data_IF_408537319761
#
_entry.id   IF_408537319761
#
_cell.length_a   1.000
_cell.length_b   1.000
_cell.length_c   1.000
_cell.angle_alpha   90.00
_cell.angle_beta   90.00
_cell.angle_gamma   90.00
#
_symmetry.space_group_name_H-M   'P 1'
#
loop_
_entity.id
_entity.type
_entity.pdbx_description
1 polymer ?
#
# COMPACT_ATOMS: atom_id res chain seq x y z
N UNK A 1 50.94 -6.16 7.15
CA UNK A 1 51.22 -6.29 8.63
C UNK A 1 51.41 -8.29 8.90
N UNK A 2 52.13 -8.78 9.60
CA UNK A 2 52.64 -10.23 9.36
C UNK A 2 51.34 -10.92 10.11
N UNK A 3 50.41 -11.80 8.60
CA UNK A 3 49.15 -12.25 8.83
C UNK A 3 49.87 -13.45 10.17
N UNK A 4 49.83 -13.66 11.15
CA UNK A 4 49.38 -14.22 12.13
C UNK A 4 48.66 -15.61 11.92
N UNK A 5 49.47 -16.37 12.10
CA UNK A 5 49.26 -18.04 11.59
C UNK A 5 47.49 -18.67 12.35
N UNK A 6 46.82 -18.15 11.86
CA UNK A 6 45.48 -18.16 12.51
C UNK A 6 45.46 -19.59 12.76
N UNK A 7 45.47 -20.15 13.99
CA UNK A 7 45.17 -21.14 14.78
C UNK A 7 43.58 -21.62 14.47
N UNK A 8 43.69 -22.90 13.66
CA UNK A 8 42.17 -23.21 13.31
C UNK A 8 40.77 -23.56 13.86
N UNK A 9 41.37 -23.50 15.45
CA UNK A 9 40.39 -22.63 16.48
C UNK A 9 39.81 -21.23 16.35
N UNK A 10 40.98 -20.05 16.11
CA UNK A 10 40.32 -18.80 15.85
C UNK A 10 39.76 -18.61 14.78
N UNK A 11 39.80 -19.05 13.65
CA UNK A 11 39.02 -19.25 12.22
C UNK A 11 37.61 -19.85 12.37
N UNK A 12 37.36 -20.67 13.04
CA UNK A 12 36.50 -21.07 13.34
C UNK A 12 35.11 -20.72 14.21
N UNK A 13 35.72 -20.08 15.30
CA UNK A 13 35.14 -18.75 15.95
C UNK A 13 34.80 -17.17 14.88
N UNK A 14 35.51 -16.98 14.05
CA UNK A 14 35.65 -15.88 13.25
C UNK A 14 34.05 -16.21 12.09
N UNK A 15 34.43 -17.73 11.52
CA UNK A 15 33.32 -17.81 10.41
C UNK A 15 31.69 -18.10 11.51
N UNK A 16 31.83 -18.51 12.80
CA UNK A 16 30.35 -18.64 13.35
C UNK A 16 30.10 -16.77 13.46
N UNK A 17 30.93 -16.17 14.16
CA UNK A 17 30.27 -14.84 14.22
C UNK A 17 29.84 -14.31 12.88
N UNK A 18 30.30 -14.62 11.88
CA UNK A 18 30.27 -14.11 10.51
C UNK A 18 29.02 -14.33 9.98
N UNK A 19 28.66 -15.90 10.41
CA UNK A 19 27.27 -16.54 9.52
C UNK A 19 26.21 -15.59 10.30
N UNK A 20 26.39 -15.40 12.01
CA UNK A 20 25.49 -15.21 12.71
C UNK A 20 24.84 -13.50 11.70
N UNK A 21 26.24 -12.74 12.03
CA UNK A 21 26.40 -11.36 11.33
C UNK A 21 25.31 -11.13 9.99
N UNK A 22 25.92 -11.87 9.62
CA UNK A 22 25.04 -12.00 8.05
C UNK A 22 23.69 -12.42 8.42
N UNK A 23 23.46 -13.41 8.72
CA UNK A 23 22.15 -14.04 9.22
C UNK A 23 21.02 -12.69 9.37
N UNK A 24 21.64 -12.03 10.72
CA UNK A 24 20.79 -10.94 11.23
C UNK A 24 20.60 -9.76 10.13
N UNK A 25 21.93 -9.85 9.27
CA UNK A 25 21.66 -8.29 8.43
C UNK A 25 20.35 -8.74 7.09
N UNK A 26 20.74 -9.49 6.79
CA UNK A 26 19.69 -10.44 5.83
C UNK A 26 18.63 -10.11 6.40
N UNK A 27 18.48 -10.78 7.70
CA UNK A 27 16.71 -10.64 8.07
C UNK A 27 16.54 -8.93 7.78
N UNK A 28 17.35 -7.90 8.28
CA UNK A 28 16.98 -6.62 9.02
C UNK A 28 16.91 -6.21 7.21
N UNK A 29 17.73 -6.67 6.00
CA UNK A 29 17.52 -5.95 5.30
C UNK A 29 16.07 -6.33 4.18
N UNK A 30 15.96 -7.72 4.47
CA UNK A 30 14.20 -8.37 4.02
C UNK A 30 13.47 -7.27 4.10
N UNK A 31 13.23 -7.15 5.76
CA UNK A 31 12.33 -6.15 6.52
C UNK A 31 12.09 -4.86 6.08
N UNK A 32 13.13 -4.37 5.07
CA UNK A 32 13.29 -2.53 4.89
C UNK A 32 12.84 -2.88 3.77
N UNK A 33 12.90 -3.98 2.85
CA UNK A 33 12.40 -4.16 1.61
C UNK A 33 11.03 -3.98 1.09
N UNK A 34 10.20 -4.24 2.20
CA UNK A 34 8.97 -4.06 1.94
C UNK A 34 8.48 -2.49 2.31
N UNK A 35 9.09 -1.66 2.06
CA UNK A 35 8.88 -0.31 1.92
C UNK A 35 7.95 -0.15 0.66
N UNK A 36 6.26 -0.02 1.26
CA UNK A 36 5.46 0.13 0.19
C UNK A 36 5.93 1.38 -0.13
N UNK A 37 5.89 1.64 -1.56
CA UNK A 37 5.91 3.48 -2.21
C UNK A 37 4.59 4.11 -1.84
N UNK A 38 4.81 5.01 -0.50
CA UNK A 38 3.67 5.39 -0.09
C UNK A 38 3.33 6.95 -1.08
N UNK A 39 2.22 6.85 -2.05
CA UNK A 39 1.62 8.01 -2.30
C UNK A 39 0.89 8.45 -2.13
N UNK A 40 0.73 10.09 -1.26
CA UNK A 40 -0.58 10.71 -1.29
C UNK A 40 -1.29 11.32 -2.27
N UNK A 41 -2.59 10.84 -2.52
CA UNK A 41 -3.61 11.42 -3.27
C UNK A 41 -4.47 12.21 -2.59
N UNK A 42 -4.46 13.97 -2.69
CA UNK A 42 -4.99 14.73 -1.93
C UNK A 42 -6.71 15.24 -2.91
N UNK A 43 -7.76 14.64 -2.36
CA UNK A 43 -9.08 14.92 -3.12
C UNK A 43 -9.45 16.32 -3.22
N UNK A 44 -9.15 17.03 -4.27
CA UNK A 44 -9.45 18.20 -4.72
C UNK A 44 -10.59 18.06 -5.58
N UNK A 45 -11.59 18.69 -5.09
CA UNK A 45 -13.04 18.96 -5.66
C UNK A 45 -13.53 17.60 -6.07
N UNK A 46 -13.02 16.54 -5.09
CA UNK A 46 -13.84 14.98 -5.13
C UNK A 46 -13.20 14.29 -6.06
N UNK A 47 -11.88 14.43 -6.85
CA UNK A 47 -10.97 13.36 -7.60
C UNK A 47 -9.88 13.92 -7.65
N UNK A 48 -8.83 12.81 -7.64
CA UNK A 48 -7.56 12.68 -7.48
C UNK A 48 -6.90 11.86 -8.47
N UNK A 49 -5.69 11.83 -8.78
CA UNK A 49 -4.99 11.10 -9.70
C UNK A 49 -4.00 11.38 -9.28
N UNK A 50 -3.37 9.53 -9.31
CA UNK A 50 -1.76 9.31 -8.99
C UNK A 50 -1.23 8.38 -10.11
N UNK A 51 0.16 8.37 -10.19
CA UNK A 51 0.95 7.83 -11.08
C UNK A 51 1.37 6.92 -10.23
N UNK A 52 1.34 5.10 -10.61
CA UNK A 52 1.83 4.22 -9.27
C UNK A 52 2.63 3.38 -10.42
N UNK A 53 3.67 3.21 -10.43
CA UNK A 53 4.60 2.66 -11.44
C UNK A 53 4.30 2.35 -13.20
N UNK A 54 4.01 3.61 -13.48
CA UNK A 54 3.97 4.35 -14.55
C UNK A 54 2.35 4.23 -15.42
N UNK A 55 1.65 4.08 -14.37
CA UNK A 55 0.32 3.87 -14.43
C UNK A 55 -0.33 4.98 -13.96
N UNK A 56 -1.56 5.35 -14.67
CA UNK A 56 -2.09 6.38 -13.61
C UNK A 56 -3.14 5.92 -13.16
N UNK A 57 -3.35 6.32 -11.71
CA UNK A 57 -5.10 5.54 -11.23
C UNK A 57 -5.84 7.11 -10.35
N UNK A 58 -6.85 6.84 -11.03
CA UNK A 58 -7.73 7.39 -11.65
C UNK A 58 -8.48 7.49 -9.85
N UNK A 59 -8.72 8.27 -9.09
CA UNK A 59 -9.61 8.04 -7.93
C UNK A 59 -10.72 9.12 -8.11
N UNK A 60 -11.86 8.65 -7.74
CA UNK A 60 -13.15 10.16 -8.29
C UNK A 60 -14.10 9.48 -6.35
N UNK A 61 -15.00 10.65 -6.12
CA UNK A 61 -15.77 10.29 -4.97
C UNK A 61 -17.38 10.58 -5.93
N UNK A 62 -18.32 9.60 -6.12
CA UNK A 62 -19.57 10.02 -6.68
C UNK A 62 -20.84 9.82 -5.38
N UNK A 63 -21.42 10.81 -5.35
CA UNK A 63 -23.04 11.02 -4.56
C UNK A 63 -24.01 9.85 -5.26
N UNK A 64 -24.63 9.14 -5.20
CA UNK A 64 -25.36 8.74 -5.32
C UNK A 64 -27.06 9.13 -4.77
N UNK A 65 -27.98 9.33 -5.46
CA UNK A 65 -29.89 10.18 -5.67
C UNK A 65 -29.90 9.49 -3.95
N UNK A 66 -29.98 8.81 -3.10
CA UNK A 66 -30.01 8.32 -2.13
C UNK A 66 -29.10 8.04 -0.71
N UNK A 67 -28.48 8.55 -0.99
CA UNK A 67 -26.82 8.94 0.00
C UNK A 67 -26.18 8.09 -0.02
N UNK A 68 -25.62 7.43 -0.60
CA UNK A 68 -24.61 6.47 -0.70
C UNK A 68 -23.80 6.93 -1.49
N UNK A 69 -22.57 7.16 -0.76
CA UNK A 69 -21.51 7.53 -1.46
C UNK A 69 -20.58 6.71 -2.49
N UNK A 70 -19.87 6.89 -3.74
CA UNK A 70 -19.43 5.23 -3.95
C UNK A 70 -17.69 5.90 -4.00
N UNK A 71 -16.35 5.35 -3.94
CA UNK A 71 -15.46 5.79 -4.22
C UNK A 71 -15.29 4.73 -5.44
N UNK A 72 -13.91 5.51 -6.56
CA UNK A 72 -14.49 5.07 -8.16
C UNK A 72 -13.10 5.26 -8.36
N UNK A 73 -12.35 4.10 -8.08
CA UNK A 73 -10.87 3.88 -8.55
C UNK A 73 -10.96 3.12 -9.96
N UNK A 74 -9.92 4.16 -10.75
CA UNK A 74 -9.74 3.34 -12.30
C UNK A 74 -8.18 3.19 -12.26
N UNK A 75 -8.31 1.73 -13.04
CA UNK A 75 -7.15 1.83 -12.37
C UNK A 75 -6.26 0.49 -13.54
N UNK A 76 -5.36 0.30 -14.41
CA UNK A 76 -5.09 -0.83 -14.84
C UNK A 76 -4.71 -2.32 -14.51
N UNK A 77 -4.31 -2.63 -12.90
CA UNK A 77 -4.19 -3.37 -12.35
C UNK A 77 -5.24 -3.08 -11.24
N UNK A 78 -5.53 -4.80 -10.82
CA UNK A 78 -6.29 -5.15 -9.51
C UNK A 78 -5.87 -4.62 -8.30
N UNK A 79 -6.74 -3.74 -7.79
CA UNK A 79 -6.42 -3.19 -6.45
C UNK A 79 -6.65 -4.41 -5.55
N UNK A 80 -6.24 -4.59 -4.16
CA UNK A 80 -6.06 -5.60 -3.50
C UNK A 80 -6.76 -5.68 -2.32
N UNK A 81 -6.65 -4.67 -1.94
CA UNK A 81 -7.68 -3.63 -0.79
C UNK A 81 -7.88 -2.13 -0.64
N UNK A 82 -9.21 -1.73 -0.01
CA UNK A 82 -9.06 -1.08 0.80
C UNK A 82 -9.28 -0.75 2.27
N UNK A 83 -8.21 0.07 2.65
CA UNK A 83 -8.84 -0.01 4.43
C UNK A 83 -9.27 1.68 4.47
N UNK A 84 -9.49 1.56 5.45
CA UNK A 84 -10.16 3.03 6.28
C UNK A 84 -9.35 2.93 7.61
N UNK A 85 -8.66 4.00 7.91
CA UNK A 85 -8.06 4.56 9.06
C UNK A 85 -8.77 5.16 9.90
N UNK A 86 -9.80 4.34 10.24
CA UNK A 86 -10.52 4.68 11.72
C UNK A 86 -10.06 4.01 13.22
N UNK A 87 -10.45 4.83 14.25
CA UNK A 87 -10.51 4.06 15.54
C UNK A 87 -11.34 3.56 15.67
N UNK A 88 -12.14 2.44 15.84
CA UNK A 88 -10.95 1.30 15.50
C UNK A 88 -11.03 1.11 14.06
N UNK A 89 -9.75 -0.07 13.58
CA UNK A 89 -9.80 -0.07 12.02
C UNK A 89 -10.58 -0.85 11.15
N UNK A 90 -11.49 -0.22 10.23
CA UNK A 90 -12.30 -1.16 9.91
C UNK A 90 -11.88 -1.80 8.34
N UNK A 91 -11.96 -3.07 8.02
CA UNK A 91 -11.81 -3.46 6.91
C UNK A 91 -12.77 -3.41 6.37
N UNK A 92 -13.07 -2.87 5.22
CA UNK A 92 -14.88 -1.83 4.71
C UNK A 92 -14.09 -3.30 3.59
N UNK A 93 -14.89 -4.24 3.32
CA UNK A 93 -14.70 -5.37 2.21
C UNK A 93 -15.68 -4.65 0.91
N UNK A 94 -14.92 -4.41 -0.12
CA UNK A 94 -15.41 -3.60 -1.33
C UNK A 94 -16.26 -4.68 -2.65
N UNK A 95 -17.99 -4.59 -3.03
CA UNK A 95 -18.11 -5.22 -3.70
C UNK A 95 -17.39 -5.10 -5.18
N UNK A 96 -16.35 -5.85 -5.65
CA UNK A 96 -15.80 -5.38 -7.48
C UNK A 96 -17.24 -5.04 -8.09
N UNK A 97 -17.30 -4.40 -8.95
CA UNK A 97 -18.15 -4.31 -10.23
C UNK A 97 -17.25 -3.49 -11.17
N UNK A 98 -17.17 -4.63 -11.80
CA UNK A 98 -16.29 -4.32 -13.50
C UNK A 98 -17.15 -3.81 -14.31
N UNK A 99 -16.92 -2.53 -14.41
CA UNK A 99 -17.36 -2.03 -15.82
C UNK A 99 -16.16 -1.90 -16.73
N UNK A 100 -15.79 -2.23 -17.58
CA UNK A 100 -14.82 -1.81 -19.00
C UNK A 100 -15.19 -0.03 -19.35
N UNK A 101 -14.35 1.10 -19.14
CA UNK A 101 -14.53 2.08 -19.56
C UNK A 101 -13.53 2.42 -20.67
N UNK A 102 -13.15 1.71 -21.48
CA UNK A 102 -11.51 1.97 -22.33
C UNK A 102 -10.69 0.85 -21.79
N UNK A 103 -9.19 0.99 -21.77
CA UNK A 103 -8.24 0.00 -21.86
C UNK A 103 -7.82 0.20 -20.25
N UNK A 104 -8.74 0.68 -18.95
CA UNK A 104 -8.97 0.62 -17.52
C UNK A 104 -9.82 0.01 -17.22
N UNK A 105 -9.81 -0.98 -16.07
CA UNK A 105 -11.06 -1.16 -15.15
C UNK A 105 -11.59 0.00 -13.96
N UNK A 106 -12.75 0.28 -14.14
CA UNK A 106 -13.36 0.71 -12.97
C UNK A 106 -14.13 -0.06 -12.02
N UNK A 107 -13.18 0.17 -10.85
CA UNK A 107 -13.46 -0.50 -9.56
C UNK A 107 -14.57 0.52 -8.63
N UNK A 108 -15.40 0.16 -8.20
CA UNK A 108 -16.22 0.89 -7.06
C UNK A 108 -16.47 0.39 -5.91
N UNK A 109 -16.10 1.28 -4.88
CA UNK A 109 -16.13 1.14 -3.57
C UNK A 109 -17.47 1.85 -2.93
N UNK A 110 -18.39 0.97 -2.31
CA UNK A 110 -19.74 1.38 -1.58
C UNK A 110 -18.78 1.89 -0.16
N UNK A 111 -19.33 3.28 0.13
CA UNK A 111 -19.44 3.94 1.36
C UNK A 111 -20.40 4.15 1.99
N UNK A 112 -20.58 3.06 3.31
CA UNK A 112 -21.58 3.35 4.21
C UNK A 112 -21.71 4.11 4.65
N UNK A 113 -22.79 4.50 5.10
CA UNK A 113 -23.62 6.11 5.73
C UNK A 113 -22.84 6.78 6.51
N UNK A 114 -22.75 5.75 7.75
CA UNK A 114 -21.59 6.55 9.16
C UNK A 114 -19.96 7.35 8.42
N UNK A 115 -19.73 7.35 7.11
CA UNK A 115 -18.80 7.98 6.59
C UNK A 115 -19.14 9.45 6.25
N UNK A 116 -20.24 9.92 6.59
CA UNK A 116 -20.24 11.20 6.73
C UNK A 116 -19.28 11.90 7.72
N UNK A 117 -18.99 11.46 8.58
CA UNK A 117 -17.97 12.37 9.42
C UNK A 117 -16.33 11.76 8.63
N UNK A 118 -16.22 11.24 7.90
CA UNK A 118 -15.06 10.53 6.97
C UNK A 118 -14.04 11.10 6.20
N UNK A 119 -14.71 12.67 6.19
CA UNK A 119 -13.74 13.51 5.37
C UNK A 119 -12.68 14.41 6.17
N UNK A 120 -12.35 13.89 7.19
CA UNK A 120 -11.62 13.99 7.86
C UNK A 120 -10.45 12.21 8.53
N UNK A 121 -11.12 11.07 7.68
CA UNK A 121 -10.34 9.87 7.72
C UNK A 121 -8.99 9.71 6.43
N UNK A 122 -8.10 9.14 6.89
CA UNK A 122 -7.31 8.58 6.01
C UNK A 122 -7.99 7.57 5.29
N UNK A 123 -7.57 6.91 4.36
CA UNK A 123 -7.71 5.74 3.22
C UNK A 123 -6.83 5.37 2.56
N UNK A 124 -6.41 3.95 2.92
CA UNK A 124 -5.69 3.40 2.38
C UNK A 124 -6.30 2.46 1.38
N UNK A 125 -5.49 2.68 -0.22
CA UNK A 125 -5.64 1.55 -1.22
C UNK A 125 -4.47 0.76 -1.37
N UNK A 126 -4.22 -0.55 -1.39
CA UNK A 126 -3.02 -1.17 -1.69
C UNK A 126 -3.40 -1.42 -2.89
N UNK A 127 -2.31 -1.07 -4.01
CA UNK A 127 -2.09 -2.13 -5.54
C UNK A 127 -0.83 -2.79 -5.84
N UNK A 128 -0.69 -3.57 -5.93
CA UNK A 128 1.01 -4.62 -5.92
C UNK A 128 1.23 -4.32 -4.54
N UNK A 129 2.32 -3.64 -5.12
CA UNK A 129 3.84 -3.25 -3.73
C UNK A 129 3.32 -1.69 -3.52
N UNK A 130 2.78 -1.23 -3.88
CA UNK A 130 2.66 0.38 -4.21
C UNK A 130 0.89 0.70 -2.89
N UNK A 131 1.34 2.12 -2.41
CA UNK A 131 0.06 1.97 -1.05
C UNK A 131 -0.18 3.45 -1.57
N UNK A 132 -1.71 4.03 -2.06
CA UNK A 132 -1.83 5.08 -2.23
C UNK A 132 -2.77 5.88 -1.02
N UNK A 133 -2.30 6.23 0.15
CA UNK A 133 -3.13 7.14 0.86
C UNK A 133 -3.58 8.47 0.40
N UNK A 134 -5.14 8.47 0.79
CA UNK A 134 -6.17 9.09 -0.33
C UNK A 134 -6.35 9.96 1.11
N UNK A 135 -6.36 11.45 0.80
CA UNK A 135 -6.79 12.55 1.70
C UNK A 135 -8.20 12.76 1.43
N UNK A 136 -8.92 13.55 2.37
CA UNK A 136 -10.32 14.04 2.11
C UNK A 136 -10.48 15.67 2.63
#
# INVERSE_FOLDING_TARGET
MAAEKLTTGRLIQILIVMTVLITAFIWRTLEHSDEKNKQECLLVAGSCSVTVHGDTVDIKLEDQKNGLQFLVVKTAREPQSLSVLSKPERVISFQKFDALEGEKEAYFYALENDVNSALSQKMILNIDHDQIEINF
#
